data_IF_081306473771
#
_entry.id   IF_081306473771
#
_cell.length_a   1.000
_cell.length_b   1.000
_cell.length_c   1.000
_cell.angle_alpha   90.00
_cell.angle_beta   90.00
_cell.angle_gamma   90.00
#
_symmetry.space_group_name_H-M   'P 1'
#
loop_
_entity.id
_entity.type
_entity.pdbx_description
1 polymer ?
#
# COMPACT_ATOMS: atom_id res chain seq x y z
N UNK A 1 -14.81 5.94 3.59
CA UNK A 1 -13.50 5.60 2.29
C UNK A 1 -14.49 4.17 1.70
N UNK A 2 -14.50 4.08 0.51
CA UNK A 2 -14.24 2.36 -0.27
C UNK A 2 -13.30 2.19 -0.81
N UNK A 3 -13.37 0.75 -0.12
CA UNK A 3 -12.59 -0.22 -0.60
C UNK A 3 -12.53 -1.06 -2.15
N UNK A 4 -11.56 -1.08 -2.66
CA UNK A 4 -12.01 -2.01 -4.09
C UNK A 4 -10.24 -2.93 -3.99
N UNK A 5 -9.87 -3.85 -4.39
CA UNK A 5 -8.87 -4.58 -4.70
C UNK A 5 -9.26 -5.38 -5.99
N UNK A 6 -8.07 -6.06 -6.55
CA UNK A 6 -8.29 -7.18 -7.00
C UNK A 6 -7.41 -8.42 -6.10
N UNK A 7 -8.27 -9.32 -6.90
CA UNK A 7 -8.53 -10.89 -5.79
C UNK A 7 -8.57 -11.94 -6.73
N UNK A 8 -7.60 -12.62 -6.47
CA UNK A 8 -7.40 -13.66 -7.23
C UNK A 8 -7.27 -15.00 -6.61
N UNK A 9 -8.04 -16.49 -7.08
CA UNK A 9 -7.84 -17.79 -6.26
C UNK A 9 -7.14 -18.52 -7.11
N UNK A 10 -5.98 -18.48 -6.91
CA UNK A 10 -4.72 -19.84 -7.75
C UNK A 10 -4.39 -20.87 -6.49
N UNK A 11 -3.98 -22.36 -7.28
CA UNK A 11 -3.53 -23.24 -6.41
C UNK A 11 -4.44 -23.11 -4.69
N UNK A 12 -5.59 -22.91 -4.43
CA UNK A 12 -5.54 -23.12 -3.51
C UNK A 12 -5.23 -21.77 -2.13
N UNK A 13 -4.90 -21.07 -2.93
CA UNK A 13 -3.76 -19.81 -2.01
C UNK A 13 -5.09 -18.06 -2.80
N UNK A 14 -4.96 -17.33 -2.20
CA UNK A 14 -5.43 -16.58 -2.19
C UNK A 14 -5.29 -15.22 -2.10
N UNK A 15 -4.67 -14.40 -3.39
CA UNK A 15 -4.19 -12.86 -3.54
C UNK A 15 -4.65 -11.72 -3.51
N UNK A 16 -4.51 -10.44 -2.57
CA UNK A 16 -5.08 -9.46 -2.61
C UNK A 16 -3.88 -8.12 -3.11
N UNK A 17 -3.93 -8.02 -4.78
CA UNK A 17 -3.39 -7.04 -5.34
C UNK A 17 -3.99 -5.72 -5.45
N UNK A 18 -3.05 -4.66 -5.95
CA UNK A 18 -3.57 -3.27 -6.43
C UNK A 18 -4.61 -2.70 -5.61
N UNK A 19 -4.58 -2.69 -4.17
CA UNK A 19 -5.88 -2.03 -3.54
C UNK A 19 -5.85 -0.39 -3.91
N UNK A 20 -7.30 0.07 -3.89
CA UNK A 20 -7.68 0.92 -4.58
C UNK A 20 -8.91 1.72 -2.96
N UNK A 21 -7.92 2.68 -2.67
CA UNK A 21 -9.14 3.17 -1.13
C UNK A 21 -9.50 4.68 -1.76
N UNK A 22 -10.91 4.42 -1.91
CA UNK A 22 -11.20 5.60 -2.06
C UNK A 22 -12.05 6.81 -0.99
N UNK A 23 -11.74 7.93 -0.97
CA UNK A 23 -12.36 9.32 -0.37
C UNK A 23 -13.14 10.30 -1.09
N UNK A 24 -14.07 10.79 -0.54
CA UNK A 24 -14.95 11.25 -1.47
C UNK A 24 -15.16 10.48 -2.52
N UNK A 25 -15.67 11.13 -3.99
CA UNK A 25 -16.16 10.72 -4.90
C UNK A 25 -15.28 10.57 -6.25
N UNK A 26 -14.00 11.47 -5.85
CA UNK A 26 -13.42 11.91 -6.98
C UNK A 26 -12.11 10.37 -7.17
N UNK A 27 -11.81 10.05 -8.32
CA UNK A 27 -10.86 9.02 -8.82
C UNK A 27 -9.41 9.21 -9.18
N UNK A 28 -8.99 10.63 -8.23
CA UNK A 28 -7.88 11.01 -8.81
C UNK A 28 -7.36 11.11 -7.62
N UNK A 29 -6.15 10.11 -8.35
CA UNK A 29 -4.60 9.66 -7.47
C UNK A 29 -4.34 10.70 -6.60
N UNK A 30 -4.43 10.25 -5.23
CA UNK A 30 -3.46 11.59 -4.31
C UNK A 30 -2.05 11.15 -4.07
N UNK A 31 -2.36 9.69 -3.92
CA UNK A 31 -1.07 9.25 -3.36
C UNK A 31 -0.55 7.22 -3.37
N UNK A 32 0.30 7.20 -3.04
CA UNK A 32 0.22 5.45 -3.12
C UNK A 32 1.33 5.07 -2.05
N UNK A 33 1.24 4.12 -1.37
CA UNK A 33 1.31 3.24 -0.02
C UNK A 33 2.18 2.22 -1.03
N UNK A 34 3.58 1.51 0.10
CA UNK A 34 3.66 0.07 0.11
C UNK A 34 4.00 -0.40 1.42
N UNK A 35 3.37 -1.85 1.43
CA UNK A 35 2.71 -2.51 3.00
C UNK A 35 3.36 -3.65 2.65
N UNK A 36 3.52 -4.51 3.92
CA UNK A 36 4.45 -5.55 4.07
C UNK A 36 2.85 -7.01 3.21
N UNK A 37 1.66 -6.97 3.60
CA UNK A 37 0.93 -7.60 2.87
C UNK A 37 -0.37 -7.83 3.49
N UNK A 38 -1.57 -7.71 2.79
CA UNK A 38 -2.57 -7.85 2.88
C UNK A 38 -3.35 -8.73 4.25
N UNK A 39 -3.71 -7.80 5.22
CA UNK A 39 -4.44 -9.01 6.51
C UNK A 39 -5.66 -9.70 5.74
N UNK A 40 -6.49 -10.38 6.53
CA UNK A 40 -7.20 -11.77 6.11
C UNK A 40 -8.97 -11.15 5.82
N UNK A 41 -8.99 -9.66 5.23
CA UNK A 41 -10.47 -9.20 4.94
C UNK A 41 -10.13 -10.23 3.71
N UNK A 42 -11.91 -10.68 3.64
CA UNK A 42 -12.49 -11.44 2.46
C UNK A 42 -13.01 -10.37 1.52
N UNK A 43 -13.21 -10.99 0.10
CA UNK A 43 -13.84 -9.74 -0.71
C UNK A 43 -15.40 -9.71 -0.35
N UNK A 44 -15.91 -9.12 -0.40
CA UNK A 44 -17.46 -8.62 0.00
C UNK A 44 -18.56 -9.29 -1.24
N UNK A 45 -18.54 -8.08 -2.38
CA UNK A 45 -19.02 -7.95 -3.18
C UNK A 45 -17.76 -7.97 -4.84
N UNK A 46 -18.26 -8.12 -6.15
CA UNK A 46 -17.93 -7.45 -7.64
C UNK A 46 -18.23 -6.00 -7.15
N UNK A 47 -17.18 -5.52 -7.62
CA UNK A 47 -16.83 -4.56 -7.88
C UNK A 47 -17.60 -3.76 -8.97
N UNK A 48 -18.53 -3.08 -8.65
CA UNK A 48 -19.15 -2.19 -10.05
C UNK A 48 -18.22 -1.64 -10.93
N UNK A 49 -18.04 -1.75 -12.34
CA UNK A 49 -17.64 -0.58 -13.13
C UNK A 49 -16.48 -0.02 -13.15
N UNK A 50 -16.98 0.76 -12.11
CA UNK A 50 -16.21 2.01 -11.45
C UNK A 50 -14.57 2.22 -11.68
N UNK A 51 -14.60 1.19 -11.13
CA UNK A 51 -12.43 1.26 -10.96
C UNK A 51 -11.99 1.07 -12.25
N UNK A 52 -12.89 0.58 -13.45
CA UNK A 52 -12.23 0.69 -14.81
C UNK A 52 -11.95 2.25 -15.14
N UNK A 53 -12.59 3.51 -14.63
CA UNK A 53 -12.29 4.83 -14.46
C UNK A 53 -10.58 5.34 -14.21
N UNK A 54 -10.63 4.45 -13.05
CA UNK A 54 -9.18 4.69 -12.24
C UNK A 54 -8.30 4.05 -13.43
N UNK A 55 -8.69 2.90 -13.61
CA UNK A 55 -7.26 2.07 -14.81
C UNK A 55 -7.03 2.65 -15.77
N UNK A 56 -8.37 3.46 -16.40
CA UNK A 56 -7.79 3.92 -17.80
C UNK A 56 -7.10 5.21 -17.67
N UNK A 57 -7.55 5.85 -16.37
CA UNK A 57 -6.56 7.17 -16.54
C UNK A 57 -4.98 6.78 -16.16
N UNK A 58 -4.94 5.82 -15.14
CA UNK A 58 -3.72 5.20 -14.59
C UNK A 58 -2.78 4.15 -15.05
N UNK A 59 -3.26 3.41 -15.62
CA UNK A 59 -2.67 2.04 -16.26
C UNK A 59 -3.22 1.84 -17.75
N UNK A 60 -3.01 3.17 -18.58
CA UNK A 60 -3.48 2.96 -20.00
C UNK A 60 -3.14 1.62 -20.45
N UNK A 61 -1.86 1.10 -19.99
CA UNK A 61 -1.13 0.07 -20.57
C UNK A 61 -1.17 -1.37 -20.76
N UNK A 62 -2.01 -1.46 -19.31
CA UNK A 62 -2.27 -2.60 -19.15
C UNK A 62 -3.93 -3.26 -19.31
N UNK A 63 -4.06 -4.96 -19.43
CA UNK A 63 -5.40 -5.15 -19.42
C UNK A 63 -6.28 -4.98 -18.17
N UNK A 64 -7.08 -4.41 -18.08
CA UNK A 64 -8.30 -4.38 -17.22
C UNK A 64 -8.88 -5.79 -17.09
N UNK A 65 -9.16 -6.39 -16.33
CA UNK A 65 -9.68 -7.69 -16.09
C UNK A 65 -10.78 -6.92 -14.94
N UNK A 66 -12.23 -7.09 -15.21
CA UNK A 66 -13.22 -6.98 -14.14
C UNK A 66 -13.70 -7.43 -13.33
N UNK A 67 -13.00 -9.09 -13.83
CA UNK A 67 -13.99 -10.08 -12.75
C UNK A 67 -12.72 -10.28 -11.87
N UNK A 68 -11.85 -9.45 -11.77
CA UNK A 68 -10.30 -9.91 -10.71
C UNK A 68 -10.99 -8.63 -9.49
N UNK A 69 -11.97 -7.90 -9.54
CA UNK A 69 -12.40 -6.69 -8.62
C UNK A 69 -13.69 -6.69 -7.88
N UNK A 70 -13.33 -6.34 -6.32
CA UNK A 70 -14.34 -6.59 -5.26
C UNK A 70 -14.17 -5.63 -4.62
N UNK A 71 -15.36 -5.43 -4.14
CA UNK A 71 -15.25 -4.75 -2.39
C UNK A 71 -14.84 -5.08 -1.58
N UNK A 72 -14.28 -4.42 -0.65
CA UNK A 72 -13.39 -4.75 0.82
C UNK A 72 -13.37 -4.44 1.84
N UNK A 73 -13.79 -4.94 3.30
CA UNK A 73 -14.37 -3.55 4.70
C UNK A 73 -12.91 -2.98 4.89
N UNK A 74 -12.84 -1.85 4.76
CA UNK A 74 -12.00 -1.14 5.58
C UNK A 74 -11.74 -1.83 6.69
N UNK A 75 -10.49 -1.98 6.91
CA UNK A 75 -9.87 -2.07 8.46
C UNK A 75 -9.06 -0.91 9.42
N UNK A 76 -8.15 -1.27 10.08
CA UNK A 76 -7.67 -0.55 11.07
C UNK A 76 -6.49 0.31 10.19
N UNK A 77 -5.78 -0.71 9.51
CA UNK A 77 -4.31 -0.29 8.65
C UNK A 77 -4.89 0.74 7.92
N UNK A 78 -6.09 0.62 7.23
CA UNK A 78 -6.75 1.71 5.77
C UNK A 78 -6.90 2.76 6.95
N UNK A 79 -8.06 2.68 8.12
CA UNK A 79 -7.95 3.93 8.72
C UNK A 79 -6.82 5.19 8.99
N UNK A 80 -5.22 4.34 8.75
CA UNK A 80 -4.24 4.91 9.41
C UNK A 80 -3.81 5.42 8.16
N UNK A 81 -3.97 4.97 7.16
CA UNK A 81 -3.23 5.58 5.59
C UNK A 81 -4.38 6.92 5.82
N UNK A 82 -5.81 6.77 5.80
CA UNK A 82 -6.42 7.96 5.88
C UNK A 82 -5.62 9.27 6.84
N UNK A 83 -5.67 8.81 8.42
CA UNK A 83 -4.90 9.88 8.96
C UNK A 83 -3.88 10.11 8.37
N UNK A 84 -2.51 9.78 7.55
CA UNK A 84 -1.58 9.78 6.99
C UNK A 84 -1.43 10.81 5.93
N UNK A 85 -2.54 10.60 5.07
CA UNK A 85 -2.48 11.08 4.04
C UNK A 85 -3.63 12.36 4.58
N UNK A 86 -4.25 12.55 5.63
CA UNK A 86 -4.91 13.71 5.88
C UNK A 86 -4.26 14.88 6.77
N UNK A 87 -2.92 14.68 6.71
CA UNK A 87 -2.22 15.40 7.84
C UNK A 87 -2.44 15.20 9.21
N UNK A 88 -3.37 14.53 9.80
CA UNK A 88 -3.65 14.03 11.08
C UNK A 88 -2.56 14.31 12.03
N UNK A 89 -1.77 13.52 11.38
CA UNK A 89 -0.06 13.47 12.87
C UNK A 89 0.48 14.63 13.01
N UNK A 90 0.41 15.72 12.08
CA UNK A 90 1.10 17.23 11.78
C UNK A 90 0.42 18.18 11.92
N UNK A 91 -1.18 18.69 11.54
CA UNK A 91 -2.00 19.50 11.10
C UNK A 91 -2.14 19.74 12.66
N UNK A 92 -2.31 20.79 12.87
CA UNK A 92 -3.67 20.89 13.96
C UNK A 92 -5.37 21.18 13.32
N UNK A 93 -5.60 21.21 11.61
CA UNK A 93 -6.58 21.09 10.93
C UNK A 93 -6.12 19.66 9.49
N UNK A 94 -7.36 18.97 9.91
CA UNK A 94 -7.32 17.72 9.08
C UNK A 94 -7.75 18.02 7.51
N UNK A 95 -7.18 17.64 6.43
CA UNK A 95 -7.84 17.75 5.82
C UNK A 95 -8.74 16.69 5.24
N UNK A 96 -9.96 16.89 4.18
CA UNK A 96 -10.73 16.45 3.66
C UNK A 96 -10.65 15.69 2.38
N UNK A 97 -9.96 14.26 2.42
CA UNK A 97 -9.38 13.67 1.24
C UNK A 97 -10.35 13.60 0.70
N UNK A 98 -10.69 13.57 -0.74
CA UNK A 98 -11.16 13.29 -2.09
C UNK A 98 -10.68 12.79 -3.66
N UNK A 99 -10.46 11.61 -3.30
CA UNK A 99 -9.60 10.85 -4.54
C UNK A 99 -9.17 9.57 -4.25
N UNK A 100 -7.87 8.83 -4.81
CA UNK A 100 -7.62 7.86 -4.72
C UNK A 100 -6.07 7.45 -3.83
N UNK A 101 -6.19 6.51 -2.91
CA UNK A 101 -4.91 5.69 -2.42
C UNK A 101 -4.41 4.99 -2.77
N UNK A 102 -3.46 4.42 -3.90
CA UNK A 102 -3.15 3.28 -4.17
C UNK A 102 -2.27 2.30 -2.67
N UNK A 103 -2.60 1.57 -2.55
CA UNK A 103 -2.03 0.28 -1.34
C UNK A 103 -1.69 -0.86 -2.24
N UNK A 104 -0.34 -1.55 -2.48
CA UNK A 104 0.36 -2.00 -2.80
C UNK A 104 1.17 -3.31 -1.54
N UNK A 105 1.06 -3.92 -1.98
CA UNK A 105 1.69 -4.70 -0.85
C UNK A 105 2.77 -5.29 -1.43
N UNK A 106 4.35 -5.39 -0.56
CA UNK A 106 5.38 -6.46 -1.08
C UNK A 106 4.94 -7.92 -1.24
N UNK A 107 3.92 -8.70 -0.46
CA UNK A 107 3.51 -9.89 -0.53
C UNK A 107 2.33 -10.00 -0.69
N UNK A 108 1.41 -10.40 -1.52
CA UNK A 108 0.45 -9.90 -1.89
C UNK A 108 -0.90 -10.91 -0.89
N UNK A 109 -0.13 -11.99 -1.03
CA UNK A 109 -0.97 -13.31 0.05
C UNK A 109 -1.85 -13.04 0.92
N UNK A 110 -3.29 -13.27 1.10
CA UNK A 110 -3.86 -12.78 2.17
C UNK A 110 -3.93 -13.70 2.71
N UNK A 111 -2.96 -12.66 4.08
CA UNK A 111 -3.08 -13.81 5.61
C UNK A 111 -2.87 -12.77 6.86
N UNK A 112 -3.69 -12.83 7.58
CA UNK A 112 -3.32 -12.11 8.88
C UNK A 112 -2.10 -12.33 9.72
N UNK A 113 -1.43 -13.69 8.99
CA UNK A 113 0.03 -13.96 10.00
C UNK A 113 0.61 -14.13 8.97
N UNK A 114 1.34 -12.73 8.90
CA UNK A 114 2.70 -13.04 7.46
C UNK A 114 3.97 -14.03 8.02
N UNK A 115 3.78 -14.46 9.45
CA UNK A 115 5.04 -15.09 9.15
C UNK A 115 5.01 -16.48 9.22
N UNK A 116 3.35 -17.06 9.57
CA UNK A 116 2.77 -18.28 8.92
C UNK A 116 2.90 -18.39 7.67
N UNK A 117 2.33 -17.20 6.64
CA UNK A 117 2.63 -17.26 5.17
C UNK A 117 4.01 -17.48 4.19
N UNK A 118 4.84 -16.62 5.24
CA UNK A 118 6.69 -16.82 4.80
C UNK A 118 6.90 -18.17 4.66
N UNK A 119 6.48 -19.13 5.82
CA UNK A 119 6.85 -20.21 5.62
C UNK A 119 6.61 -21.27 4.52
N UNK A 120 5.52 -20.82 3.98
CA UNK A 120 4.84 -21.12 2.27
C UNK A 120 5.31 -20.20 1.25
N UNK A 121 6.08 -19.70 1.15
CA UNK A 121 7.15 -18.78 0.24
C UNK A 121 7.27 -19.14 -1.02
N UNK A 122 7.22 -20.76 -0.82
CA UNK A 122 7.99 -21.53 -2.71
C UNK A 122 6.67 -22.08 -2.75
N UNK A 123 5.48 -21.87 -2.10
CA UNK A 123 4.36 -22.90 -2.77
C UNK A 123 3.37 -21.68 -3.58
N UNK A 124 3.59 -20.55 -3.36
CA UNK A 124 2.87 -19.54 -3.88
C UNK A 124 3.52 -18.86 -5.59
N UNK A 125 2.29 -18.93 -6.48
CA UNK A 125 2.82 -18.36 -7.85
C UNK A 125 3.78 -17.05 -7.26
N UNK A 126 4.79 -17.06 -8.02
CA UNK A 126 5.74 -15.47 -7.69
C UNK A 126 5.09 -14.74 -8.34
N UNK A 127 4.46 -14.86 -9.79
CA UNK A 127 3.88 -13.71 -10.22
C UNK A 127 2.71 -12.75 -9.12
N UNK A 128 1.98 -13.51 -8.40
CA UNK A 128 0.81 -12.90 -7.61
C UNK A 128 0.98 -12.73 -6.44
N UNK A 129 2.42 -13.18 -5.59
CA UNK A 129 2.64 -13.53 -4.73
C UNK A 129 3.52 -12.22 -4.05
N UNK A 130 4.03 -11.66 -4.97
CA UNK A 130 5.07 -10.17 -4.73
C UNK A 130 5.21 -9.34 -6.06
N UNK A 131 4.60 -8.29 -5.43
CA UNK A 131 4.65 -6.87 -6.35
C UNK A 131 5.85 -6.98 -7.13
N UNK A 132 5.55 -6.30 -8.44
CA UNK A 132 6.87 -6.33 -9.49
C UNK A 132 6.59 -5.18 -10.52
N UNK A 133 7.54 -4.28 -10.28
CA UNK A 133 7.37 -2.91 -11.19
C UNK A 133 6.11 -1.61 -11.25
N UNK A 134 5.61 -2.38 -9.50
CA UNK A 134 4.30 -1.12 -9.06
C UNK A 134 5.03 0.04 -9.11
N UNK A 135 6.47 1.10 -9.24
CA UNK A 135 6.96 1.92 -9.19
C UNK A 135 6.35 2.35 -10.80
N UNK A 136 6.22 2.31 -11.79
CA UNK A 136 5.55 2.92 -12.90
C UNK A 136 3.71 3.04 -12.66
N UNK A 137 3.47 2.51 -11.77
CA UNK A 137 2.14 3.07 -11.13
C UNK A 137 2.18 4.18 -10.37
N UNK A 138 3.23 4.90 -10.13
CA UNK A 138 2.81 5.80 -9.09
C UNK A 138 2.47 6.87 -9.10
N UNK A 139 2.67 7.53 -10.68
CA UNK A 139 1.65 8.71 -11.72
C UNK A 139 2.12 9.67 -10.99
N UNK A 140 3.81 9.75 -10.49
CA UNK A 140 4.08 11.09 -10.10
C UNK A 140 3.84 11.91 -8.56
N UNK A 141 2.96 10.69 -7.32
CA UNK A 141 2.44 11.09 -6.81
C UNK A 141 3.13 10.70 -5.14
N UNK A 142 3.18 11.30 -4.25
CA UNK A 142 4.22 10.57 -3.06
C UNK A 142 3.70 9.41 -2.54
N UNK A 143 4.84 8.79 -2.08
CA UNK A 143 4.65 6.89 -1.87
C UNK A 143 5.10 7.40 -0.63
N UNK A 144 4.57 6.45 0.19
CA UNK A 144 5.30 6.22 1.60
C UNK A 144 5.03 4.46 1.43
N UNK A 145 6.25 4.35 2.33
CA UNK A 145 6.88 2.98 2.65
C UNK A 145 6.76 2.11 4.16
N UNK A 146 6.01 1.14 4.59
CA UNK A 146 5.61 1.00 5.23
C UNK A 146 5.90 -0.39 5.66
N UNK A 147 7.16 -0.71 6.09
CA UNK A 147 7.60 -2.42 6.04
C UNK A 147 7.36 -3.20 7.13
N UNK A 148 6.76 -4.29 7.20
CA UNK A 148 7.14 -4.82 8.66
C UNK A 148 8.39 -5.27 9.00
N UNK A 149 8.75 -5.53 10.11
CA UNK A 149 10.08 -6.61 10.30
C UNK A 149 10.19 -7.53 9.85
N UNK A 150 9.18 -8.19 9.45
CA UNK A 150 9.26 -9.41 9.04
C UNK A 150 9.03 -9.39 7.53
N UNK A 151 9.13 -8.34 6.78
CA UNK A 151 9.56 -8.29 5.12
C UNK A 151 10.64 -8.20 5.52
N UNK A 152 11.41 -7.11 6.30
CA UNK A 152 12.86 -6.46 6.16
C UNK A 152 13.53 -8.02 6.91
N UNK A 153 13.17 -8.67 7.33
CA UNK A 153 14.17 -9.98 8.14
C UNK A 153 14.02 -10.78 7.22
N UNK A 154 13.17 -11.22 5.91
CA UNK A 154 12.81 -12.53 5.19
C UNK A 154 13.81 -11.55 3.51
N UNK A 155 14.69 -12.64 3.70
CA UNK A 155 16.04 -11.96 2.01
C UNK A 155 14.80 -11.59 1.10
N UNK A 156 14.25 -12.36 0.91
CA UNK A 156 13.06 -12.43 -0.56
C UNK A 156 12.37 -11.56 -0.47
N UNK A 157 11.67 -11.07 0.60
CA UNK A 157 10.82 -9.94 0.70
C UNK A 157 11.57 -8.69 0.53
N UNK A 158 12.86 -9.15 1.66
CA UNK A 158 13.67 -8.03 1.89
C UNK A 158 14.84 -6.80 0.00
N UNK A 159 14.56 -8.36 -0.41
CA UNK A 159 15.19 -7.76 -2.23
C UNK A 159 14.04 -7.00 -2.86
N UNK A 160 12.34 -7.56 -2.62
CA UNK A 160 11.46 -7.03 -3.35
C UNK A 160 11.19 -5.50 -2.80
N UNK A 161 11.24 -5.45 -1.82
CA UNK A 161 11.10 -4.46 -0.91
C UNK A 161 11.69 -2.74 -1.22
N UNK A 162 13.49 -3.63 -1.35
CA UNK A 162 14.52 -2.74 -1.17
C UNK A 162 14.12 -2.41 -2.95
N UNK A 163 13.95 -3.57 -4.28
CA UNK A 163 13.73 -2.90 -5.69
C UNK A 163 12.46 -2.33 -5.69
N UNK A 164 11.46 -2.17 -4.77
CA UNK A 164 10.43 -1.24 -5.20
C UNK A 164 11.23 0.38 -4.69
N UNK A 165 11.43 0.38 -3.72
CA UNK A 165 12.36 1.58 -3.12
C UNK A 165 13.24 2.32 -3.95
N UNK A 166 13.99 1.50 -4.43
CA UNK A 166 15.44 2.24 -5.13
C UNK A 166 15.07 2.39 -6.33
N UNK A 167 13.74 1.99 -7.14
CA UNK A 167 13.10 1.94 -8.22
C UNK A 167 12.67 3.38 -8.14
N UNK A 168 12.14 3.43 -6.99
CA UNK A 168 10.98 4.71 -6.76
C UNK A 168 11.73 6.38 -7.11
N UNK A 169 11.14 7.14 -8.27
CA UNK A 169 12.00 8.19 -8.03
C UNK A 169 11.69 8.97 -6.21
N UNK A 170 12.94 9.68 -6.10
CA UNK A 170 13.40 10.67 -5.02
C UNK A 170 12.62 11.77 -4.97
N UNK A 171 11.67 12.11 -5.70
CA UNK A 171 11.14 13.43 -5.59
C UNK A 171 9.92 12.62 -5.22
N UNK A 172 9.35 11.29 -4.94
CA UNK A 172 7.99 10.69 -5.04
C UNK A 172 8.47 10.58 -3.25
N UNK A 173 9.44 10.29 -3.08
CA UNK A 173 9.77 9.89 -1.63
C UNK A 173 9.73 11.26 -0.44
N UNK A 174 8.67 11.27 0.50
CA UNK A 174 8.30 12.46 1.14
C UNK A 174 10.08 12.51 1.79
N UNK A 175 10.29 14.27 1.60
CA UNK A 175 11.63 14.64 1.93
C UNK A 175 11.62 14.46 3.78
N UNK A 176 13.19 13.89 4.05
CA UNK A 176 13.17 13.82 5.33
C UNK A 176 12.31 12.69 6.26
N UNK A 177 11.75 11.41 5.80
CA UNK A 177 11.32 10.59 5.60
C UNK A 177 12.69 9.11 5.86
N UNK A 178 13.06 9.18 4.22
CA UNK A 178 13.93 8.18 3.51
C UNK A 178 15.31 8.46 3.84
N UNK A 179 16.22 7.73 4.01
CA UNK A 179 17.52 7.86 3.56
C UNK A 179 17.21 7.33 2.41
N UNK A 180 18.27 7.50 1.65
CA UNK A 180 18.64 7.49 0.02
C UNK A 180 18.98 5.45 0.07
N UNK A 181 19.92 5.43 1.18
CA UNK A 181 20.33 4.36 1.58
C UNK A 181 19.30 3.16 1.97
N UNK A 182 18.76 2.49 1.35
CA UNK A 182 17.26 1.27 1.72
C UNK A 182 17.87 0.82 3.78
N UNK A 183 18.70 0.44 3.87
CA UNK A 183 19.39 -0.53 5.08
C UNK A 183 19.30 0.76 6.11
N UNK A 184 19.75 2.24 6.36
CA UNK A 184 19.20 3.24 6.99
C UNK A 184 17.74 3.64 7.31
N UNK A 185 16.95 3.12 6.54
CA UNK A 185 15.66 3.27 6.62
C UNK A 185 14.70 2.67 7.66
N UNK A 186 13.85 3.11 8.66
CA UNK A 186 13.24 2.09 9.92
C UNK A 186 11.61 1.49 8.62
N UNK A 187 10.98 2.24 7.76
CA UNK A 187 10.48 1.93 7.22
C UNK A 187 8.81 1.92 8.33
N UNK A 188 8.40 2.83 8.99
CA UNK A 188 7.44 2.48 9.99
C UNK A 188 6.20 1.76 9.91
N UNK A 189 5.93 0.78 10.16
CA UNK A 189 4.34 0.58 9.94
C UNK A 189 3.83 1.50 10.65
N UNK A 190 2.26 1.86 10.07
CA UNK A 190 1.32 2.92 10.00
C UNK A 190 0.87 2.30 11.70
N UNK A 191 0.58 1.25 11.89
CA UNK A 191 0.35 0.53 13.34
C UNK A 191 1.30 1.52 14.53
N UNK A 192 2.45 1.40 14.14
CA UNK A 192 3.77 1.80 14.49
C UNK A 192 2.98 3.48 15.16
N UNK A 193 3.23 4.12 14.21
CA UNK A 193 3.05 5.04 14.09
C UNK A 193 1.44 6.16 14.86
N UNK A 194 0.68 5.27 14.72
CA UNK A 194 -0.76 5.60 14.96
C UNK A 194 -0.38 5.38 16.51
N UNK A 195 0.28 4.62 17.31
CA UNK A 195 0.81 4.63 18.81
C UNK A 195 1.91 5.21 19.27
N UNK A 196 2.48 5.78 18.65
CA UNK A 196 3.88 6.73 19.15
C UNK A 196 3.32 8.29 18.81
N UNK A 197 2.86 8.27 17.45
CA UNK A 197 2.82 10.05 16.99
C UNK A 197 2.93 11.04 18.22
N UNK A 198 2.13 11.03 19.55
CA UNK A 198 2.22 11.59 20.61
C UNK A 198 3.41 12.01 21.45
N UNK A 199 4.07 10.63 21.20
CA UNK A 199 5.54 10.62 22.26
C UNK A 199 6.90 10.74 21.65
N UNK A 200 7.04 10.64 20.11
CA UNK A 200 8.11 10.57 19.51
C UNK A 200 8.02 11.45 18.35
N UNK A 201 9.21 12.57 18.55
CA UNK A 201 9.99 13.64 17.87
C UNK A 201 10.21 13.15 16.48
N UNK A 202 10.63 11.70 16.27
CA UNK A 202 10.78 11.67 14.76
C UNK A 202 9.79 10.90 14.34
N UNK A 203 8.88 10.74 14.80
CA UNK A 203 7.17 10.19 14.26
C UNK A 203 6.79 11.87 13.39
N UNK A 204 6.87 12.93 14.15
CA UNK A 204 6.37 13.88 13.96
C UNK A 204 7.14 14.84 12.62
N UNK A 205 8.62 14.15 12.26
CA UNK A 205 9.20 14.36 11.45
C UNK A 205 9.11 13.83 9.72
N UNK A 206 8.57 12.94 10.15
CA UNK A 206 7.92 11.53 9.52
C UNK A 206 6.62 12.44 8.50
N UNK A 207 6.18 13.17 8.59
CA UNK A 207 4.65 13.71 8.68
C UNK A 207 4.63 15.40 7.86
N UNK A 208 5.79 16.12 7.72
CA UNK A 208 5.12 17.40 6.78
C UNK A 208 5.58 17.22 5.44
N UNK A 209 5.77 16.30 4.75
CA UNK A 209 5.86 16.41 3.61
C UNK A 209 5.02 15.19 2.24
N UNK A 210 4.21 14.92 3.08
CA UNK A 210 3.51 13.86 2.27
C UNK A 210 2.06 14.56 1.48
N UNK A 211 2.32 15.75 1.92
CA UNK A 211 0.98 17.22 1.25
C UNK A 211 1.57 18.17 0.55
#
# INVERSE_FOLDING_TARGET
>A
MRVFARFIEKNGFEYRLDTLLQFGDSWDLLGNIVLANPGSAAPINKAENTTKKFWDKYRKNTQFNPNEWYEFKADSTMGYVEKLFSGFYTHKDKQILNGIIQLFNCFNVRNANLEAAIKDIDKYDETLAFSQNIESYFNDKPVYFGFSKAVLNNEKLKNIAKKIFDKTPQNLKPENIYNADFNQNKFYHLGYINRAYTCDRICRKCFISLL
#
